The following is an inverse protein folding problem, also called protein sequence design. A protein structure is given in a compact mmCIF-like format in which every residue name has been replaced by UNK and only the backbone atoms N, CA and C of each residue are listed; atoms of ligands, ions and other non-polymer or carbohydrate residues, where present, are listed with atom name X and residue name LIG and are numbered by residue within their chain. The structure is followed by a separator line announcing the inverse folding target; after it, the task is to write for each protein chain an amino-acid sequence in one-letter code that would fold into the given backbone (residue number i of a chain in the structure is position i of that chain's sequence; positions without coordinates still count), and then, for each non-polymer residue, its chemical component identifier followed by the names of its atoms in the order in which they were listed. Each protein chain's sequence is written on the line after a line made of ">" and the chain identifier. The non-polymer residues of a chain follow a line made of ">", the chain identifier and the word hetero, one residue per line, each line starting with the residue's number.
data_IF_680974182614
#
_entry.id   IF_680974182614
#
_cell.length_a   1.000
_cell.length_b   1.000
_cell.length_c   1.000
_cell.angle_alpha   90.00
_cell.angle_beta   90.00
_cell.angle_gamma   90.00
#
_symmetry.space_group_name_H-M   'P 1'
#
loop_
_entity.id
_entity.type
_entity.pdbx_description
1 polymer ?
#
# COMPACT_ATOMS: atom_id res chain seq x y z
N UNK A 1 38.65 -22.13 32.02
CA UNK A 1 37.86 -23.29 30.59
C UNK A 1 38.03 -22.26 29.86
N UNK A 2 38.74 -22.37 28.79
CA UNK A 2 39.06 -21.26 27.59
C UNK A 2 37.43 -22.06 26.50
N UNK A 3 36.81 -21.42 26.42
CA UNK A 3 35.12 -22.09 25.43
C UNK A 3 35.33 -21.47 24.14
N UNK A 4 36.50 -22.42 23.34
CA UNK A 4 36.51 -22.58 22.00
C UNK A 4 35.26 -22.25 20.81
N UNK A 5 34.49 -21.19 21.05
CA UNK A 5 33.40 -21.92 20.00
C UNK A 5 33.92 -21.72 18.55
N UNK A 6 32.70 -22.18 17.54
CA UNK A 6 32.73 -22.22 15.95
C UNK A 6 32.64 -20.73 15.92
N UNK A 7 33.14 -20.37 14.71
CA UNK A 7 32.90 -18.87 14.40
C UNK A 7 31.63 -18.52 13.67
N UNK A 8 31.02 -17.29 14.00
CA UNK A 8 29.54 -17.60 13.96
C UNK A 8 29.10 -17.40 12.36
N UNK A 9 28.60 -18.19 11.63
CA UNK A 9 27.72 -18.80 10.46
C UNK A 9 27.81 -17.09 10.25
N UNK A 10 27.78 -17.30 8.49
CA UNK A 10 27.65 -15.60 7.79
C UNK A 10 26.00 -16.01 7.86
N UNK A 11 25.45 -14.71 8.47
CA UNK A 11 23.84 -14.67 8.42
C UNK A 11 23.72 -13.95 7.17
N UNK A 12 23.12 -14.19 6.29
CA UNK A 12 22.73 -14.31 4.69
C UNK A 12 22.11 -12.56 4.89
N UNK A 13 23.26 -12.01 3.99
CA UNK A 13 22.58 -10.24 4.31
C UNK A 13 21.88 -10.09 3.06
N UNK A 14 21.50 -11.19 2.41
CA UNK A 14 20.28 -10.24 1.18
C UNK A 14 18.78 -10.04 1.87
N UNK A 15 18.21 -11.04 2.91
CA UNK A 15 16.84 -10.68 3.60
C UNK A 15 16.86 -9.52 4.61
N UNK A 16 18.44 -8.63 4.38
CA UNK A 16 18.29 -7.90 6.17
C UNK A 16 17.31 -6.43 5.66
N UNK A 17 17.02 -6.54 3.81
CA UNK A 17 15.84 -5.11 4.34
C UNK A 17 14.65 -5.41 4.68
N UNK A 18 14.49 -6.94 4.90
CA UNK A 18 13.11 -7.38 5.31
C UNK A 18 12.84 -7.69 7.23
N UNK A 19 14.26 -6.99 7.91
CA UNK A 19 14.45 -7.55 9.32
C UNK A 19 13.58 -6.68 9.97
N UNK A 20 13.40 -5.50 8.79
CA UNK A 20 12.90 -4.00 9.66
C UNK A 20 11.17 -4.42 10.20
N UNK A 21 10.93 -5.53 9.59
CA UNK A 21 9.43 -5.66 10.15
C UNK A 21 8.90 -7.63 10.67
N UNK A 22 8.56 -7.19 11.22
CA UNK A 22 7.92 -8.82 11.37
C UNK A 22 7.59 -9.63 10.07
N UNK A 23 7.59 -10.90 9.74
CA UNK A 23 6.73 -11.37 8.15
C UNK A 23 5.27 -11.04 8.16
N UNK A 24 4.81 -11.24 9.78
CA UNK A 24 3.21 -11.43 9.38
C UNK A 24 3.05 -9.26 9.02
N UNK A 25 3.93 -8.61 9.80
CA UNK A 25 3.56 -7.06 9.35
C UNK A 25 3.15 -6.86 7.81
N UNK A 26 4.74 -7.51 7.10
CA UNK A 26 5.18 -7.45 5.63
C UNK A 26 4.05 -8.46 5.07
N UNK A 27 3.14 -9.23 5.22
CA UNK A 27 1.91 -9.65 4.91
C UNK A 27 1.20 -8.99 4.96
N UNK A 28 0.48 -8.04 5.70
CA UNK A 28 -0.58 -7.59 6.07
C UNK A 28 -0.44 -6.11 5.21
N UNK A 29 0.99 -5.87 5.00
CA UNK A 29 1.26 -4.74 3.97
C UNK A 29 0.97 -5.05 2.51
N UNK A 30 1.26 -6.13 2.46
CA UNK A 30 0.88 -6.85 1.19
C UNK A 30 -0.13 -7.19 0.59
N UNK A 31 -1.23 -7.30 1.86
CA UNK A 31 -2.68 -7.53 1.83
C UNK A 31 -3.45 -6.27 1.31
N UNK A 32 -3.12 -5.66 2.39
CA UNK A 32 -3.15 -3.49 2.16
C UNK A 32 -3.66 -3.28 0.60
N UNK A 33 -2.09 -3.33 0.54
CA UNK A 33 -1.94 -2.76 -1.11
C UNK A 33 -2.28 -3.45 -1.98
N UNK A 34 -2.82 -4.98 -1.91
CA UNK A 34 -3.83 -5.43 -3.03
C UNK A 34 -5.14 -5.35 -2.54
N UNK A 35 -5.59 -4.68 -1.60
CA UNK A 35 -7.31 -4.62 -1.33
C UNK A 35 -7.31 -3.28 -2.24
N UNK A 36 -6.54 -2.08 -1.88
CA UNK A 36 -6.95 -0.78 -2.00
C UNK A 36 -7.20 -0.52 -3.17
N UNK A 37 -6.63 -1.16 -4.27
CA UNK A 37 -7.07 -0.88 -5.57
C UNK A 37 -8.59 -0.86 -5.88
N UNK A 38 -8.75 -2.48 -5.61
CA UNK A 38 -10.13 -2.61 -5.81
C UNK A 38 -11.58 -2.31 -4.94
N UNK A 39 -11.09 -1.49 -3.51
CA UNK A 39 -11.84 -0.95 -2.93
C UNK A 39 -11.96 0.43 -3.52
N UNK A 40 -11.14 1.37 -3.78
CA UNK A 40 -11.32 2.96 -4.48
C UNK A 40 -11.54 2.04 -6.06
N UNK A 41 -11.80 1.23 -6.70
CA UNK A 41 -12.61 1.16 -7.78
C UNK A 41 -13.88 0.84 -7.73
N UNK A 42 -14.64 0.30 -6.63
CA UNK A 42 -15.41 -0.43 -5.99
C UNK A 42 -16.20 1.38 -5.20
N UNK A 43 -15.67 2.15 -4.36
CA UNK A 43 -16.38 3.18 -4.23
C UNK A 43 -16.67 4.53 -5.10
N UNK A 44 -15.50 4.00 -6.36
CA UNK A 44 -16.00 5.12 -7.44
C UNK A 44 -16.71 4.32 -8.52
N UNK A 45 -17.32 3.37 -8.41
CA UNK A 45 -18.70 2.47 -9.04
C UNK A 45 -19.57 3.00 -8.51
N UNK A 46 -20.02 2.20 -6.72
CA UNK A 46 -21.41 2.86 -6.01
C UNK A 46 -21.13 4.59 -5.96
N UNK A 47 -20.28 5.06 -6.38
CA UNK A 47 -20.83 6.25 -6.00
C UNK A 47 -21.41 7.03 -7.54
N UNK A 48 -20.81 6.60 -8.54
CA UNK A 48 -21.02 6.72 -10.16
C UNK A 48 -22.63 6.00 -10.26
N UNK A 49 -23.65 5.03 -9.28
CA UNK A 49 -24.23 4.65 -9.73
C UNK A 49 -25.48 5.65 -8.33
N UNK A 50 -24.66 6.25 -7.90
CA UNK A 50 -25.77 7.19 -6.92
C UNK A 50 -25.61 8.20 -7.70
N UNK A 51 -24.18 9.04 -8.23
CA UNK A 51 -24.78 9.70 -8.94
C UNK A 51 -24.15 10.38 -10.39
N UNK A 52 -25.02 10.01 -11.18
CA UNK A 52 -25.13 9.52 -13.16
C UNK A 52 -24.81 10.80 -13.34
N UNK A 53 -24.83 11.75 -13.24
CA UNK A 53 -24.09 13.29 -13.74
C UNK A 53 -22.99 13.71 -13.32
N UNK A 54 -22.02 12.32 -12.46
CA UNK A 54 -20.58 12.73 -12.11
C UNK A 54 -19.29 11.96 -13.34
N UNK A 55 -18.14 12.18 -13.30
CA UNK A 55 -17.38 11.92 -14.10
C UNK A 55 -17.10 10.35 -14.00
N UNK A 56 -16.70 9.24 -15.25
CA UNK A 56 -16.59 8.01 -15.12
C UNK A 56 -15.69 7.56 -14.22
N UNK A 57 -15.74 6.37 -13.83
CA UNK A 57 -15.24 6.08 -13.11
C UNK A 57 -13.69 5.30 -13.59
N UNK A 58 -12.58 5.87 -12.82
CA UNK A 58 -10.91 5.45 -13.43
C UNK A 58 -10.91 4.05 -13.31
N UNK A 59 -10.23 3.48 -14.41
CA UNK A 59 -10.21 2.11 -14.37
C UNK A 59 -9.53 1.41 -13.07
N UNK A 60 -9.49 0.01 -12.85
CA UNK A 60 -9.00 -0.28 -11.70
C UNK A 60 -7.46 -0.43 -11.52
N UNK A 61 -6.78 -0.62 -12.75
CA UNK A 61 -5.36 -0.55 -13.15
C UNK A 61 -4.84 0.95 -12.93
N UNK A 62 -5.49 1.87 -13.24
CA UNK A 62 -4.97 3.17 -12.89
C UNK A 62 -4.79 3.80 -11.07
N UNK A 63 -5.97 2.73 -10.40
CA UNK A 63 -6.28 2.81 -8.54
C UNK A 63 -5.34 2.47 -8.44
N UNK A 64 -4.84 0.80 -8.63
CA UNK A 64 -3.96 0.26 -8.25
C UNK A 64 -2.74 0.76 -7.86
N UNK A 65 -2.18 1.09 -9.64
CA UNK A 65 -0.72 1.45 -9.98
C UNK A 65 -0.51 3.01 -8.78
N UNK A 66 -1.36 3.63 -8.76
CA UNK A 66 -1.47 5.18 -8.35
C UNK A 66 -1.32 4.77 -6.61
N UNK A 67 -2.28 4.08 -6.11
CA UNK A 67 -1.81 3.73 -4.40
C UNK A 67 -0.65 2.66 -4.10
N UNK A 68 -0.36 1.90 -5.33
CA UNK A 68 1.22 1.58 -4.98
C UNK A 68 2.27 2.31 -5.22
N UNK A 69 2.16 3.59 -6.47
CA UNK A 69 2.85 4.39 -6.38
C UNK A 69 3.32 5.65 -5.01
N UNK A 70 2.38 5.51 -3.89
CA UNK A 70 2.06 6.34 -2.61
C UNK A 70 3.00 5.62 -2.09
N UNK A 71 2.79 4.00 -2.06
CA UNK A 71 3.58 3.14 -0.81
C UNK A 71 4.95 3.26 -1.30
N UNK A 72 5.75 3.53 -2.17
CA UNK A 72 6.96 3.87 -2.56
C UNK A 72 7.30 5.76 -2.87
N UNK A 73 6.46 6.18 -1.81
CA UNK A 73 7.01 7.89 -2.08
C UNK A 73 6.89 8.56 -3.27
N UNK A 74 5.80 7.62 -4.57
CA UNK A 74 6.15 8.30 -5.50
C UNK A 74 4.47 9.11 -5.83
N UNK A 75 4.90 10.90 -6.24
CA UNK A 75 3.72 11.25 -6.17
C UNK A 75 2.52 11.02 -6.83
N UNK A 76 1.10 11.40 -6.80
CA UNK A 76 0.13 10.62 -6.97
C UNK A 76 -0.54 11.86 -7.82
N UNK A 77 -0.85 10.95 -9.58
CA UNK A 77 -1.52 11.76 -10.43
C UNK A 77 -3.17 12.11 -10.05
N UNK A 78 -3.37 11.09 -9.42
CA UNK A 78 -4.78 10.90 -9.19
C UNK A 78 -5.27 12.26 -8.88
N UNK A 79 -6.38 13.16 -9.36
CA UNK A 79 -7.43 13.87 -8.12
C UNK A 79 -8.98 13.08 -8.86
N UNK A 80 -9.75 13.08 -7.39
CA UNK A 80 -10.71 13.06 -7.25
C UNK A 80 -11.58 13.84 -6.71
N UNK A 81 -13.22 14.02 -7.43
CA UNK A 81 -14.02 14.67 -6.71
C UNK A 81 -15.08 14.38 -5.98
N UNK A 82 -14.83 13.07 -5.41
CA UNK A 82 -15.75 12.30 -4.47
C UNK A 82 -14.92 12.32 -3.49
N UNK A 83 -15.89 12.82 -2.01
CA UNK A 83 -15.24 12.94 -0.88
C UNK A 83 -14.79 11.49 0.27
N UNK A 84 -15.45 10.40 -0.43
CA UNK A 84 -15.21 9.18 -0.03
C UNK A 84 -13.75 8.70 -0.59
N UNK A 85 -13.33 8.88 -1.49
CA UNK A 85 -12.60 8.35 -1.92
C UNK A 85 -11.27 9.18 -1.53
N UNK A 86 -11.24 10.74 -1.28
CA UNK A 86 -10.74 11.93 -0.89
C UNK A 86 -10.02 11.15 0.65
N UNK A 87 -11.32 10.57 1.19
CA UNK A 87 -10.78 10.21 2.74
C UNK A 87 -9.87 9.02 2.88
N UNK A 88 -10.88 7.78 2.04
CA UNK A 88 -9.65 6.65 1.80
C UNK A 88 -7.97 6.83 1.31
N UNK A 89 -8.46 7.69 0.30
CA UNK A 89 -6.37 7.99 0.03
C UNK A 89 -6.03 8.97 1.41
N UNK A 90 -6.99 9.73 1.81
CA UNK A 90 -5.69 9.90 2.90
C UNK A 90 -5.73 9.30 3.72
N UNK A 91 -6.11 8.27 4.55
CA UNK A 91 -5.92 6.84 5.25
C UNK A 91 -4.83 6.01 4.76
N UNK A 92 -4.73 6.20 3.51
CA UNK A 92 -3.93 5.39 2.62
C UNK A 92 -2.30 5.88 2.64
N UNK A 93 -2.77 7.33 2.69
CA UNK A 93 -1.41 8.48 2.48
C UNK A 93 -1.21 8.06 3.86
N UNK A 94 -2.04 8.24 5.12
CA UNK A 94 -1.30 8.04 6.56
C UNK A 94 -0.58 6.59 6.97
N UNK A 95 -1.23 5.52 6.58
CA UNK A 95 -0.67 4.38 6.99
C UNK A 95 0.61 4.07 5.99
N UNK A 96 0.56 4.38 4.65
CA UNK A 96 2.18 4.72 4.29
C UNK A 96 2.97 5.39 4.85
N UNK A 97 1.85 6.39 5.26
CA UNK A 97 3.49 7.35 6.47
C UNK A 97 4.45 6.63 7.32
N UNK A 98 3.15 6.00 8.25
CA UNK A 98 3.77 5.01 9.34
C UNK A 98 4.56 4.24 8.78
N UNK A 99 4.05 3.56 7.74
CA UNK A 99 5.12 2.06 7.88
C UNK A 99 6.77 2.94 7.01
N UNK A 100 6.56 4.07 6.44
CA UNK A 100 7.81 4.38 6.17
C UNK A 100 8.80 5.10 7.32
#
# INVERSE_FOLDING_TARGET
>A
TVLISRAPELKSRAWAIFAVFPPLVWLLIGISTLLIGPIAALISCLMQAYRKDDPPPQGLNLYTFSLFRNLVIQGNPIETHYWALRFLFFCWYFFCLIIF
#
